data_IF_182019207769
#
_entry.id   IF_182019207769
#
_cell.length_a   1.000
_cell.length_b   1.000
_cell.length_c   1.000
_cell.angle_alpha   90.00
_cell.angle_beta   90.00
_cell.angle_gamma   90.00
#
_symmetry.space_group_name_H-M   'P 1'
#
loop_
_entity.id
_entity.type
_entity.pdbx_description
1 polymer ?
#
# COMPACT_ATOMS: atom_id res chain seq x y z
N UNK A 1 25.90 -1.51 18.79
CA UNK A 1 24.89 -1.58 18.24
C UNK A 1 23.48 -1.66 19.50
N UNK A 2 23.14 -0.42 19.83
CA UNK A 2 22.18 -0.22 20.95
C UNK A 2 20.99 -0.58 19.96
N UNK A 3 19.95 -1.08 21.63
CA UNK A 3 18.57 -1.75 21.06
C UNK A 3 17.76 -0.55 20.05
N UNK A 4 17.84 1.00 20.08
CA UNK A 4 17.45 2.29 19.52
C UNK A 4 17.83 1.79 17.82
N UNK A 5 18.83 1.54 17.98
CA UNK A 5 19.91 0.97 16.21
C UNK A 5 18.78 -0.02 15.75
N UNK A 6 18.82 -1.15 16.40
CA UNK A 6 17.94 -1.59 15.77
C UNK A 6 16.73 -1.99 15.57
N UNK A 7 16.16 -0.98 16.22
CA UNK A 7 14.67 -0.79 15.98
C UNK A 7 14.46 0.57 14.60
N UNK A 8 14.82 1.03 14.83
CA UNK A 8 15.44 1.86 13.72
C UNK A 8 15.72 1.45 12.53
N UNK A 9 16.61 0.31 12.53
CA UNK A 9 16.34 -0.33 10.96
C UNK A 9 15.54 -1.52 10.82
N UNK A 10 14.92 -1.92 11.90
CA UNK A 10 13.48 -2.33 11.26
C UNK A 10 12.50 -1.83 10.60
N UNK A 11 12.34 -0.24 11.69
CA UNK A 11 11.51 0.40 10.67
C UNK A 11 11.82 1.07 9.26
N UNK A 12 13.21 1.09 9.03
CA UNK A 12 13.34 1.26 7.38
C UNK A 12 13.53 0.21 6.70
N UNK A 13 13.83 -0.89 7.13
CA UNK A 13 13.59 -2.34 6.26
C UNK A 13 11.78 -2.23 5.75
N UNK A 14 11.06 -2.23 6.51
CA UNK A 14 9.96 -2.42 6.79
C UNK A 14 9.05 -2.20 5.72
N UNK A 15 9.00 -0.99 4.95
CA UNK A 15 8.11 -0.53 3.82
C UNK A 15 9.10 -1.08 2.52
N UNK A 16 9.94 -1.18 2.37
CA UNK A 16 11.27 -1.81 1.35
C UNK A 16 9.99 -3.43 1.34
N UNK A 17 10.33 -3.95 2.48
CA UNK A 17 9.59 -5.67 2.32
C UNK A 17 8.26 -5.48 1.79
N UNK A 18 7.59 -4.44 2.19
CA UNK A 18 5.98 -4.38 1.85
C UNK A 18 6.31 -3.88 0.82
N UNK A 19 6.96 -2.82 -0.61
CA UNK A 19 6.80 -2.80 -1.61
C UNK A 19 7.19 -4.21 -2.27
N UNK A 20 8.18 -4.88 -2.05
CA UNK A 20 8.65 -6.07 -2.65
C UNK A 20 7.40 -7.34 -2.50
N UNK A 21 6.52 -6.81 -1.48
CA UNK A 21 5.00 -8.00 -1.18
C UNK A 21 4.38 -7.23 -2.45
N UNK A 22 3.99 -5.95 -2.32
CA UNK A 22 2.89 -5.36 -3.58
C UNK A 22 3.65 -5.92 -4.76
N UNK A 23 4.99 -5.71 -5.30
CA UNK A 23 5.52 -6.14 -6.56
C UNK A 23 5.61 -7.74 -6.89
N UNK A 24 5.18 -8.22 -5.94
CA UNK A 24 5.52 -10.01 -6.27
C UNK A 24 4.18 -10.04 -6.31
N UNK A 25 3.21 -9.41 -6.29
CA UNK A 25 1.59 -9.87 -6.33
C UNK A 25 0.64 -9.18 -7.40
N UNK A 26 1.76 -8.16 -7.93
CA UNK A 26 1.24 -7.20 -8.89
C UNK A 26 2.10 -7.57 -10.46
N UNK A 27 3.11 -8.26 -10.28
CA UNK A 27 3.70 -9.19 -11.23
C UNK A 27 2.75 -10.23 -11.93
N UNK A 28 2.20 -11.23 -10.55
CA UNK A 28 1.17 -12.15 -11.38
C UNK A 28 0.00 -12.14 -12.39
N UNK A 29 0.42 -12.85 -13.62
CA UNK A 29 -0.82 -12.73 -14.61
C UNK A 29 -2.23 -12.98 -14.01
N UNK A 30 -3.17 -12.53 -14.94
CA UNK A 30 -4.35 -11.68 -14.50
C UNK A 30 -4.91 -13.44 -13.98
N UNK A 31 -5.15 -14.16 -14.62
CA UNK A 31 -5.16 -15.79 -14.76
C UNK A 31 -5.03 -16.39 -13.12
N UNK A 32 -3.54 -15.91 -12.63
CA UNK A 32 -3.33 -16.58 -11.20
C UNK A 32 -4.29 -15.77 -10.29
N UNK A 33 -3.78 -14.40 -10.34
CA UNK A 33 -4.28 -13.74 -9.22
C UNK A 33 -5.68 -14.17 -9.38
N UNK A 34 -6.32 -14.28 -10.07
CA UNK A 34 -7.98 -14.39 -10.55
C UNK A 34 -8.41 -15.74 -9.83
N UNK A 35 -7.29 -16.62 -10.03
CA UNK A 35 -7.36 -18.35 -9.17
C UNK A 35 -7.61 -17.76 -7.48
N UNK A 36 -5.97 -16.67 -6.98
CA UNK A 36 -6.43 -16.73 -5.85
C UNK A 36 -7.21 -16.03 -5.11
N UNK A 37 -8.17 -15.42 -5.65
CA UNK A 37 -8.93 -14.45 -5.46
C UNK A 37 -10.54 -15.83 -5.30
N UNK A 38 -10.47 -16.86 -6.31
CA UNK A 38 -11.64 -17.56 -6.35
C UNK A 38 -12.17 -18.26 -4.90
N UNK A 39 -11.58 -18.22 -4.03
CA UNK A 39 -12.08 -18.98 -2.80
C UNK A 39 -12.57 -18.14 -1.83
N UNK A 40 -12.40 -16.59 -1.82
CA UNK A 40 -13.04 -15.60 -1.78
C UNK A 40 -14.26 -14.94 -2.06
N UNK A 41 -14.24 -15.24 -3.27
CA UNK A 41 -15.28 -14.74 -4.90
C UNK A 41 -16.20 -15.57 -4.06
N UNK A 42 -16.23 -17.52 -4.56
CA UNK A 42 -17.08 -18.29 -4.21
C UNK A 42 -17.94 -18.10 -2.57
N UNK A 43 -17.17 -17.68 -1.55
CA UNK A 43 -17.55 -17.51 -0.34
C UNK A 43 -18.72 -16.39 0.00
N UNK A 44 -18.31 -15.37 -0.69
CA UNK A 44 -19.09 -13.97 -1.27
C UNK A 44 -20.17 -13.80 -1.70
N UNK A 45 -20.04 -15.08 -3.06
CA UNK A 45 -21.29 -15.40 -4.08
C UNK A 45 -22.12 -16.12 -3.54
N UNK A 46 -21.85 -17.65 -2.45
CA UNK A 46 -22.75 -17.90 -1.47
C UNK A 46 -23.63 -16.81 -0.56
N UNK A 47 -22.85 -15.67 -0.13
CA UNK A 47 -23.66 -14.58 0.90
C UNK A 47 -24.75 -13.21 0.07
N UNK A 48 -23.68 -13.29 -1.09
CA UNK A 48 -24.45 -12.46 -2.52
C UNK A 48 -24.93 -13.19 -3.63
N UNK A 49 -25.74 -13.67 -3.88
CA UNK A 49 -25.56 -14.24 -5.28
C UNK A 49 -26.32 -13.74 -6.43
N UNK A 50 -26.79 -12.25 -6.44
CA UNK A 50 -27.25 -11.05 -7.17
C UNK A 50 -25.82 -10.78 -7.52
N UNK A 51 -24.79 -10.87 -7.05
CA UNK A 51 -23.50 -10.03 -7.75
C UNK A 51 -22.82 -10.94 -8.51
N UNK A 52 -22.26 -10.52 -9.84
CA UNK A 52 -21.62 -11.44 -10.62
C UNK A 52 -20.34 -11.67 -10.44
N UNK A 53 -19.77 -12.73 -10.78
CA UNK A 53 -18.69 -13.41 -9.78
C UNK A 53 -17.26 -12.03 -10.42
N UNK A 54 -17.51 -11.66 -11.57
CA UNK A 54 -16.68 -11.38 -12.35
C UNK A 54 -16.27 -10.15 -11.72
N UNK A 55 -17.29 -9.33 -11.16
CA UNK A 55 -17.70 -8.16 -10.51
C UNK A 55 -17.03 -8.43 -9.13
N UNK A 56 -17.03 -9.40 -9.15
CA UNK A 56 -17.15 -9.58 -7.34
C UNK A 56 -15.53 -10.00 -7.21
N UNK A 57 -14.63 -10.13 -8.19
CA UNK A 57 -13.30 -10.93 -8.10
C UNK A 57 -12.58 -9.21 -8.76
N UNK A 58 -13.25 -8.58 -9.49
CA UNK A 58 -12.60 -7.17 -9.54
C UNK A 58 -12.53 -6.30 -8.33
N UNK A 59 -13.54 -6.38 -7.71
CA UNK A 59 -13.83 -5.61 -6.25
C UNK A 59 -12.77 -6.11 -5.50
N UNK A 60 -12.54 -8.24 -5.06
CA UNK A 60 -11.63 -8.03 -3.82
C UNK A 60 -10.35 -7.76 -4.04
N UNK A 61 -9.98 -7.73 -5.49
CA UNK A 61 -8.74 -7.05 -6.57
C UNK A 61 -8.32 -5.94 -5.86
N UNK A 62 -9.05 -5.13 -6.14
CA UNK A 62 -9.11 -3.82 -6.37
C UNK A 62 -9.25 -3.14 -4.65
N UNK A 63 -9.68 -3.83 -3.74
CA UNK A 63 -9.83 -3.67 -2.14
C UNK A 63 -8.18 -4.21 -1.57
N UNK A 64 -7.97 -4.95 -2.26
CA UNK A 64 -6.55 -5.93 -2.13
C UNK A 64 -5.41 -4.69 -1.97
N UNK A 65 -5.65 -3.72 -3.53
CA UNK A 65 -4.70 -2.85 -3.32
C UNK A 65 -4.89 -1.65 -2.68
N UNK A 66 -6.21 -1.42 -2.50
CA UNK A 66 -6.21 -0.47 -2.00
C UNK A 66 -5.77 -0.19 -0.37
N UNK A 67 -5.76 -1.87 0.24
CA UNK A 67 -5.07 -1.67 1.62
C UNK A 67 -3.77 -1.97 1.45
N UNK A 68 -3.20 -2.34 0.28
CA UNK A 68 -1.80 -2.86 0.76
C UNK A 68 -0.78 -1.44 0.26
N UNK A 69 -1.51 -0.44 -0.61
CA UNK A 69 -1.08 1.26 -0.68
C UNK A 69 -1.57 1.80 0.78
N UNK A 70 -2.82 1.95 1.31
CA UNK A 70 -3.01 1.67 2.87
C UNK A 70 -1.51 1.79 3.92
N UNK A 71 -1.39 0.46 3.74
CA UNK A 71 -0.32 -0.15 4.53
C UNK A 71 1.24 0.58 4.56
N UNK A 72 1.20 0.99 2.98
CA UNK A 72 2.61 1.23 2.92
C UNK A 72 2.62 2.58 3.16
N UNK A 73 1.54 3.45 2.88
CA UNK A 73 1.46 4.75 3.52
C UNK A 73 2.21 4.72 4.94
N UNK A 74 1.23 4.21 5.95
CA UNK A 74 1.83 3.77 7.80
C UNK A 74 2.92 3.74 7.89
N UNK A 75 3.86 2.73 6.75
CA UNK A 75 5.47 1.88 7.18
C UNK A 75 5.98 2.97 6.79
N UNK A 76 5.78 3.74 5.62
CA UNK A 76 6.56 5.05 4.88
C UNK A 76 6.42 6.15 6.13
N UNK A 77 5.60 6.73 6.62
CA UNK A 77 5.78 7.95 6.96
C UNK A 77 6.61 7.11 8.57
N UNK A 78 5.78 5.72 9.13
CA UNK A 78 7.03 5.84 10.26
C UNK A 78 8.50 5.39 10.15
N UNK A 79 9.01 5.29 9.05
CA UNK A 79 9.96 5.54 8.82
C UNK A 79 11.18 6.31 8.32
N UNK A 80 9.95 7.60 7.99
CA UNK A 80 10.58 8.88 7.56
C UNK A 80 10.37 9.83 8.72
N UNK A 81 9.48 9.27 9.56
CA UNK A 81 9.26 9.82 10.66
C UNK A 81 10.33 9.81 12.03
N UNK A 82 10.83 8.38 12.01
CA UNK A 82 12.52 8.38 12.31
C UNK A 82 13.57 8.81 11.91
N UNK A 83 14.01 8.70 10.78
CA UNK A 83 14.81 9.45 10.09
C UNK A 83 14.70 10.88 10.04
N UNK A 84 13.90 11.77 9.49
CA UNK A 84 13.79 13.01 9.88
C UNK A 84 13.63 14.01 11.16
N UNK A 85 13.87 12.58 12.11
CA UNK A 85 13.02 13.11 12.70
C UNK A 85 13.59 14.42 14.29
N UNK A 86 14.89 14.74 13.65
CA UNK A 86 15.27 15.91 14.73
C UNK A 86 15.40 17.13 14.60
N UNK A 87 15.22 17.60 12.90
CA UNK A 87 15.33 19.21 12.65
C UNK A 87 14.59 19.23 11.28
N UNK A 88 13.72 18.82 11.55
CA UNK A 88 12.65 19.09 9.89
C UNK A 88 11.09 19.19 11.05
N UNK A 89 10.20 19.94 10.14
CA UNK A 89 9.01 20.57 9.74
C UNK A 89 7.77 18.87 10.25
N UNK A 90 6.90 18.96 10.71
CA UNK A 90 6.02 17.84 10.85
C UNK A 90 5.49 17.50 9.63
N UNK A 91 5.22 18.79 8.52
CA UNK A 91 4.57 17.99 7.33
C UNK A 91 5.52 17.79 5.93
N UNK A 92 6.93 17.66 6.75
CA UNK A 92 7.90 17.22 5.95
C UNK A 92 7.91 15.37 5.44
N UNK A 93 7.79 14.23 6.53
CA UNK A 93 7.67 13.29 6.53
C UNK A 93 5.83 12.23 5.99
N UNK A 94 5.01 13.63 6.17
CA UNK A 94 4.29 13.28 5.62
C UNK A 94 4.01 13.31 3.67
N UNK A 95 4.67 14.72 3.29
CA UNK A 95 4.55 14.66 1.80
C UNK A 95 5.72 14.03 0.92
N UNK A 96 6.57 13.29 1.94
CA UNK A 96 7.68 12.88 1.55
C UNK A 96 6.94 11.13 1.09
N UNK A 97 6.05 10.81 2.66
CA UNK A 97 5.48 9.87 2.30
C UNK A 97 4.41 9.61 1.00
N UNK A 98 3.71 10.87 0.88
CA UNK A 98 2.91 10.24 0.44
C UNK A 98 3.49 10.40 -1.27
N UNK A 99 4.75 11.55 -1.24
CA UNK A 99 5.15 11.76 -2.68
C UNK A 99 5.99 10.53 -3.67
N UNK A 100 6.65 9.20 -2.37
CA UNK A 100 6.80 8.26 -2.47
C UNK A 100 5.92 7.60 -2.89
N UNK A 101 4.76 6.82 -2.44
CA UNK A 101 3.77 6.18 -2.80
C UNK A 101 3.28 6.43 -4.14
N UNK A 102 3.15 7.77 -4.31
CA UNK A 102 2.45 7.96 -5.65
C UNK A 102 3.42 7.49 -7.14
N UNK A 103 4.75 7.84 -6.59
CA UNK A 103 5.92 7.28 -7.54
C UNK A 103 5.58 5.90 -7.68
N UNK A 104 5.35 5.20 -6.53
CA UNK A 104 6.00 3.36 -6.13
C UNK A 104 4.30 3.27 -6.98
N UNK A 105 3.06 3.83 -6.24
CA UNK A 105 1.96 3.50 -7.86
C UNK A 105 1.98 3.68 -8.93
N UNK A 106 3.00 4.78 -9.63
CA UNK A 106 2.61 4.80 -10.46
C UNK A 106 3.73 3.79 -11.45
N UNK A 107 4.57 3.49 -10.74
CA UNK A 107 6.35 2.38 -11.42
C UNK A 107 5.34 0.89 -11.34
N UNK A 108 4.77 0.54 -10.19
CA UNK A 108 3.59 -0.42 -10.45
C UNK A 108 3.02 -0.29 -11.40
N UNK A 109 2.12 0.07 -11.73
CA UNK A 109 1.13 0.25 -13.01
C UNK A 109 2.03 0.52 -14.06
N UNK A 110 2.95 1.10 -14.49
CA UNK A 110 3.94 1.19 -15.49
C UNK A 110 4.43 -0.42 -15.61
N UNK A 111 4.84 -0.55 -14.63
CA UNK A 111 5.12 -2.68 -14.85
C UNK A 111 3.72 -3.17 -15.41
N UNK A 112 2.55 -2.82 -14.98
CA UNK A 112 1.67 -3.68 -15.41
C UNK A 112 1.49 -3.67 -16.36
N UNK A 113 1.21 -3.03 -17.22
CA UNK A 113 1.60 -3.10 -18.85
C UNK A 113 1.87 -4.43 -19.30
N UNK A 114 3.23 -4.71 -18.78
CA UNK A 114 4.25 -6.04 -19.48
C UNK A 114 3.40 -7.24 -19.37
N UNK A 115 2.57 -7.09 -18.18
CA UNK A 115 2.18 -8.37 -17.30
C UNK A 115 1.18 -8.84 -18.33
N UNK A 116 0.73 -10.25 -18.85
CA UNK A 116 -0.05 -10.91 -19.13
C UNK A 116 -1.52 -10.85 -18.99
N UNK A 117 -2.71 -10.09 -19.49
CA UNK A 117 -3.62 -9.97 -19.18
C UNK A 117 -4.04 -8.82 -17.83
N UNK A 118 -2.83 -7.83 -17.84
CA UNK A 118 -3.28 -6.71 -16.58
C UNK A 118 -3.27 -5.58 -17.52
N UNK A 119 -4.04 -4.45 -17.37
CA UNK A 119 -3.59 -3.12 -17.52
C UNK A 119 -3.32 -2.13 -16.74
N UNK A 120 -2.78 -1.17 -16.71
CA UNK A 120 -1.99 0.13 -16.20
C UNK A 120 -2.74 0.85 -16.51
N UNK A 121 -3.56 1.60 -15.57
CA UNK A 121 -4.65 2.32 -15.50
C UNK A 121 -4.32 3.76 -14.38
N UNK A 122 -4.22 4.76 -15.00
CA UNK A 122 -3.88 5.88 -14.82
C UNK A 122 -4.78 6.38 -13.32
N UNK A 123 -6.31 6.01 -13.53
CA UNK A 123 -7.17 5.91 -12.29
C UNK A 123 -6.77 5.05 -11.22
N UNK A 124 -6.10 4.05 -11.16
CA UNK A 124 -5.58 2.65 -10.55
C UNK A 124 -4.29 3.66 -9.57
N UNK A 125 -3.58 4.47 -10.29
CA UNK A 125 -2.56 5.00 -9.36
C UNK A 125 -3.43 5.68 -8.65
N UNK A 126 -4.11 6.81 -8.94
CA UNK A 126 -5.14 7.80 -8.26
C UNK A 126 -5.59 6.97 -7.08
N UNK A 127 -6.30 6.14 -7.06
CA UNK A 127 -6.87 5.49 -5.78
C UNK A 127 -5.74 4.63 -5.03
N UNK A 128 -4.83 4.28 -5.59
CA UNK A 128 -3.73 3.61 -4.67
C UNK A 128 -2.85 5.15 -4.02
N UNK A 129 -2.66 6.02 -4.89
CA UNK A 129 -2.14 6.90 -4.30
C UNK A 129 -2.93 7.62 -2.71
N UNK A 130 -4.27 7.71 -2.83
CA UNK A 130 -5.44 8.35 -2.15
C UNK A 130 -5.35 7.31 -1.17
N UNK A 131 -5.61 6.04 -1.34
CA UNK A 131 -5.14 5.09 -0.19
C UNK A 131 -4.09 5.11 1.20
N UNK A 132 -3.04 5.27 0.08
CA UNK A 132 -1.69 5.46 0.68
C UNK A 132 -1.67 6.79 1.91
N UNK A 133 -2.04 7.93 0.93
CA UNK A 133 -2.38 9.66 1.68
C UNK A 133 -3.28 9.50 3.05
N UNK A 134 -4.59 8.38 2.76
CA UNK A 134 -4.89 8.38 3.94
C UNK A 134 -4.44 7.38 5.39
N UNK A 135 -3.78 6.39 4.59
CA UNK A 135 -2.44 5.78 5.66
C UNK A 135 -1.91 6.65 6.41
N UNK A 136 -0.94 7.46 5.58
CA UNK A 136 -0.35 8.46 6.21
C UNK A 136 -1.06 9.56 7.02
N UNK A 137 -2.09 9.86 6.48
CA UNK A 137 -2.54 10.99 7.09
C UNK A 137 -2.88 10.71 8.67
N UNK A 138 -3.45 9.10 8.85
CA UNK A 138 -4.15 8.63 9.75
C UNK A 138 -2.97 8.52 10.81
N UNK A 139 -1.71 8.14 10.52
CA UNK A 139 -0.93 7.78 11.30
C UNK A 139 -0.39 8.79 11.85
N UNK A 140 0.03 10.13 11.00
CA UNK A 140 0.34 11.38 11.53
C UNK A 140 -0.12 11.71 12.43
N UNK A 141 -1.86 11.88 12.42
CA UNK A 141 -2.58 12.40 13.48
C UNK A 141 -2.42 11.92 14.62
N UNK A 142 -2.69 10.62 14.45
CA UNK A 142 -2.01 9.59 16.18
C UNK A 142 -0.87 10.39 16.75
N UNK A 143 -0.21 10.08 15.89
CA UNK A 143 1.43 10.85 16.37
C UNK A 143 1.56 12.45 16.81
N UNK A 144 0.41 12.96 15.97
CA UNK A 144 0.55 13.97 16.89
C UNK A 144 -0.70 14.33 18.11
N UNK A 145 -1.58 13.48 18.22
CA UNK A 145 -2.25 13.67 19.45
C UNK A 145 -1.63 12.91 20.31
N UNK A 146 -1.07 11.44 20.06
CA UNK A 146 -0.55 10.60 21.48
C UNK A 146 0.89 11.10 21.83
N UNK A 147 1.29 12.14 21.63
CA UNK A 147 2.34 13.15 21.84
C UNK A 147 3.52 11.31 21.36
N UNK A 148 3.39 11.07 20.44
CA UNK A 148 4.29 9.81 20.42
C UNK A 148 6.05 10.24 20.31
N UNK A 149 6.47 9.70 21.20
CA UNK A 149 7.64 10.82 21.17
C UNK A 149 9.04 10.63 20.12
N UNK A 150 9.38 12.30 19.64
CA UNK A 150 10.29 11.84 18.34
C UNK A 150 11.53 11.26 19.19
#
# INVERSE_FOLDING_TARGET
>A
MTQTDKLLKIHLLLPFIWMAVIFIFSQQPASISSGQSSVFVEQLHHIVPSIDQYLLTFIIRKSAHIFAYFILGILLFNALWRVELRKLPFDRPIMSSIIICTLYAASDELHQLFISGRSGEVRDIIIDSIAASIGVVLIGYIYKHLKVAR
#
